data_IF_127264854404
#
_entry.id   IF_127264854404
#
_cell.length_a   1.000
_cell.length_b   1.000
_cell.length_c   1.000
_cell.angle_alpha   90.00
_cell.angle_beta   90.00
_cell.angle_gamma   90.00
#
_symmetry.space_group_name_H-M   'P 1'
#
loop_
_entity.id
_entity.type
_entity.pdbx_description
1 polymer ?
#
# COMPACT_ATOMS: atom_id res chain seq x y z
N UNK A 1 -58.85 39.04 -1.86
CA UNK A 1 -58.57 37.62 -1.78
C UNK A 1 -57.29 37.63 -2.27
N UNK A 2 -56.20 37.73 -1.60
CA UNK A 2 -54.44 37.85 -2.07
C UNK A 2 -53.88 36.56 -1.40
N UNK A 3 -53.63 35.72 -1.67
CA UNK A 3 -53.21 34.49 -1.30
C UNK A 3 -51.72 34.94 -1.58
N UNK A 4 -51.05 35.25 -0.28
CA UNK A 4 -49.22 35.41 -0.52
C UNK A 4 -48.60 33.87 -0.40
N UNK A 5 -47.90 33.59 -0.85
CA UNK A 5 -46.91 32.69 -1.35
C UNK A 5 -45.57 32.99 -0.37
N UNK A 6 -45.53 32.22 0.87
CA UNK A 6 -44.42 32.21 1.55
C UNK A 6 -43.23 31.16 0.59
N UNK A 7 -42.22 31.94 0.20
CA UNK A 7 -41.23 31.33 -0.75
C UNK A 7 -39.83 31.25 1.06
N UNK A 8 -40.31 29.59 1.00
CA UNK A 8 -39.29 29.18 1.97
C UNK A 8 -37.86 28.76 1.50
N UNK A 9 -37.26 29.80 1.31
CA UNK A 9 -35.48 29.84 1.25
C UNK A 9 -34.83 28.57 2.11
N UNK A 10 -34.65 27.57 1.56
CA UNK A 10 -33.57 26.68 2.32
C UNK A 10 -31.81 27.11 2.19
N UNK A 11 -31.37 27.65 2.82
CA UNK A 11 -29.70 27.75 2.86
C UNK A 11 -29.31 26.63 2.75
N UNK A 12 -28.60 26.10 2.23
CA UNK A 12 -27.66 25.10 2.03
C UNK A 12 -26.68 25.12 2.67
N UNK A 13 -26.24 24.76 4.02
CA UNK A 13 -25.16 25.21 4.22
C UNK A 13 -23.93 23.91 3.70
N UNK A 14 -23.23 24.57 2.80
CA UNK A 14 -22.24 23.86 1.98
C UNK A 14 -21.47 23.53 3.28
N UNK A 15 -20.99 22.66 4.30
CA UNK A 15 -19.94 22.67 5.03
C UNK A 15 -18.75 21.58 3.88
N UNK A 16 -18.00 22.78 3.62
CA UNK A 16 -16.48 22.24 2.63
C UNK A 16 -15.74 21.75 4.27
N UNK A 17 -15.71 20.41 4.47
CA UNK A 17 -14.89 19.38 5.09
C UNK A 17 -13.76 20.19 4.67
N UNK A 18 -12.65 21.30 5.13
CA UNK A 18 -11.33 20.94 4.85
C UNK A 18 -10.88 19.98 5.20
N UNK A 19 -9.94 18.73 4.10
CA UNK A 19 -9.45 18.11 4.37
C UNK A 19 -8.38 18.47 5.15
N UNK A 20 -7.86 18.98 6.32
CA UNK A 20 -6.45 19.09 6.50
C UNK A 20 -5.16 17.83 5.93
N UNK A 21 -5.04 18.11 4.72
CA UNK A 21 -4.18 17.91 4.67
C UNK A 21 -2.88 17.74 5.46
N UNK A 22 -2.25 16.50 6.34
CA UNK A 22 -1.62 16.42 7.46
C UNK A 22 -0.06 17.23 7.38
N UNK A 23 0.77 17.43 8.09
CA UNK A 23 1.75 17.70 7.78
C UNK A 23 2.10 16.50 7.00
N UNK A 24 3.38 16.48 5.79
CA UNK A 24 4.42 15.62 4.96
C UNK A 24 5.44 14.93 5.93
N UNK A 25 5.76 13.55 6.11
CA UNK A 25 6.97 12.94 6.95
C UNK A 25 8.10 12.83 5.42
N UNK A 26 9.21 13.48 5.73
CA UNK A 26 10.22 13.02 4.86
C UNK A 26 11.83 12.37 6.12
N UNK A 27 12.62 12.02 5.49
CA UNK A 27 14.07 11.76 6.00
C UNK A 27 14.42 12.67 6.95
N UNK A 28 14.44 14.12 6.58
CA UNK A 28 14.54 15.48 6.99
C UNK A 28 13.58 16.48 7.78
N UNK A 29 12.52 16.00 7.53
CA UNK A 29 11.02 16.14 8.34
C UNK A 29 10.45 15.47 9.16
N UNK A 30 10.59 14.94 10.28
CA UNK A 30 9.94 14.60 10.95
C UNK A 30 8.50 14.97 11.49
N UNK A 31 7.33 13.99 11.61
CA UNK A 31 6.45 14.44 11.99
C UNK A 31 6.26 15.12 13.57
N UNK A 32 5.36 16.46 13.65
CA UNK A 32 5.41 17.33 14.79
C UNK A 32 4.85 16.61 16.26
N UNK A 33 4.96 16.64 17.05
CA UNK A 33 4.41 16.18 18.19
C UNK A 33 2.86 16.31 18.58
N UNK A 34 1.81 17.08 17.51
CA UNK A 34 0.86 16.89 17.52
C UNK A 34 0.31 16.02 16.90
N UNK A 35 0.40 15.30 15.54
CA UNK A 35 0.64 14.65 14.83
C UNK A 35 1.60 13.77 14.53
N UNK A 36 1.84 12.95 15.37
CA UNK A 36 3.47 12.46 15.35
C UNK A 36 3.44 11.75 14.98
N UNK A 37 3.01 10.51 14.25
CA UNK A 37 2.89 9.26 13.73
C UNK A 37 2.56 9.31 11.98
N UNK A 38 3.72 9.18 11.26
CA UNK A 38 4.55 9.04 10.03
C UNK A 38 3.82 7.44 9.24
N UNK A 39 2.50 8.13 8.53
CA UNK A 39 2.08 6.77 7.97
C UNK A 39 2.82 6.11 6.61
N UNK A 40 2.23 5.29 6.54
CA UNK A 40 3.42 4.66 4.65
C UNK A 40 2.99 5.50 3.81
N UNK A 41 2.28 6.27 3.56
CA UNK A 41 1.90 7.34 2.39
C UNK A 41 2.89 8.75 2.80
N UNK A 42 3.47 9.07 4.37
CA UNK A 42 4.67 10.24 4.36
C UNK A 42 3.53 11.03 4.93
N UNK A 43 1.81 10.50 5.50
CA UNK A 43 1.33 11.51 5.89
C UNK A 43 1.70 11.53 7.59
N UNK A 44 1.51 12.79 8.26
CA UNK A 44 1.60 12.91 9.71
C UNK A 44 -0.05 12.78 10.11
N UNK A 45 -0.01 11.88 11.19
CA UNK A 45 -1.40 11.85 11.91
C UNK A 45 -1.25 11.00 13.12
N UNK A 46 -2.42 10.52 14.11
CA UNK A 46 -2.51 10.26 15.23
C UNK A 46 -3.79 8.87 14.70
N UNK A 47 -4.12 7.65 15.67
CA UNK A 47 -4.77 7.02 15.87
C UNK A 47 -4.40 5.94 14.56
N UNK A 48 -4.94 5.91 13.45
CA UNK A 48 -5.10 4.54 12.48
C UNK A 48 -3.41 5.03 11.98
N UNK A 49 -2.92 6.11 12.00
CA UNK A 49 -1.58 6.58 11.25
C UNK A 49 -0.41 6.08 12.30
N UNK A 50 -0.97 6.07 13.41
CA UNK A 50 0.09 5.29 14.58
C UNK A 50 0.29 3.23 14.37
N UNK A 51 -0.88 3.16 13.82
CA UNK A 51 -0.98 1.42 13.60
C UNK A 51 0.01 1.01 12.65
N UNK A 52 -0.54 -0.03 12.17
CA UNK A 52 0.47 -0.99 11.34
C UNK A 52 1.08 -0.32 9.93
N UNK A 53 1.86 -0.23 9.43
CA UNK A 53 2.45 0.93 8.67
C UNK A 53 2.74 2.41 9.22
N UNK A 54 3.43 2.52 9.95
CA UNK A 54 3.53 3.69 10.71
C UNK A 54 5.33 3.30 10.96
N UNK A 55 5.52 4.96 10.03
CA UNK A 55 6.95 4.74 10.06
C UNK A 55 7.89 5.34 11.01
N UNK A 56 8.72 4.61 11.99
CA UNK A 56 9.24 5.18 13.77
C UNK A 56 10.59 6.35 12.98
N UNK A 57 10.89 5.84 11.70
CA UNK A 57 12.23 6.88 11.24
C UNK A 57 11.86 7.72 10.89
N UNK A 58 10.27 8.13 10.57
CA UNK A 58 10.11 9.32 10.09
C UNK A 58 8.72 10.36 11.20
N UNK A 59 8.51 9.63 11.99
CA UNK A 59 7.77 9.69 13.25
C UNK A 59 8.29 10.80 14.22
N UNK A 60 7.54 11.58 15.01
CA UNK A 60 8.13 12.24 15.71
C UNK A 60 9.23 11.34 16.60
N UNK A 61 8.89 10.28 17.09
CA UNK A 61 9.73 9.47 18.10
C UNK A 61 9.52 8.08 17.98
N UNK A 62 10.47 6.93 18.16
CA UNK A 62 10.22 5.80 17.70
C UNK A 62 9.03 5.33 18.97
N UNK A 63 8.59 5.58 19.79
CA UNK A 63 7.21 5.34 20.46
C UNK A 63 5.89 6.05 20.30
N UNK A 64 6.19 6.81 18.93
CA UNK A 64 5.08 7.25 18.74
C UNK A 64 3.48 6.25 17.88
N UNK A 65 4.91 4.98 17.10
CA UNK A 65 3.88 3.88 16.38
C UNK A 65 3.81 3.67 17.70
N UNK A 66 2.90 2.34 17.15
CA UNK A 66 2.43 1.24 18.04
C UNK A 66 3.09 0.00 17.74
N UNK A 67 3.84 -0.72 18.64
CA UNK A 67 4.59 -1.64 18.12
C UNK A 67 3.79 -2.50 17.41
N UNK A 68 4.52 -3.46 16.17
CA UNK A 68 3.90 -4.37 15.75
C UNK A 68 3.62 -6.09 16.08
N UNK A 69 2.36 -6.28 16.10
CA UNK A 69 2.37 -7.86 16.55
C UNK A 69 3.41 -9.07 16.25
N UNK A 70 3.96 -9.95 17.05
CA UNK A 70 4.73 -10.58 16.02
C UNK A 70 3.91 -11.96 15.30
N UNK A 71 5.12 -12.31 14.53
CA UNK A 71 4.59 -13.41 13.68
C UNK A 71 3.56 -14.34 14.12
N UNK A 72 2.43 -14.66 13.74
CA UNK A 72 1.69 -15.80 14.02
C UNK A 72 1.33 -16.57 12.78
N UNK A 73 1.73 -17.89 12.95
CA UNK A 73 1.74 -18.97 11.89
C UNK A 73 0.25 -19.49 11.40
N UNK A 74 0.12 -20.10 10.78
CA UNK A 74 -1.59 -20.51 10.22
C UNK A 74 -1.90 -20.41 9.15
N UNK A 75 -3.64 -20.90 8.90
CA UNK A 75 -3.87 -20.75 7.57
C UNK A 75 -5.08 -20.02 8.01
N UNK A 76 -4.92 -19.14 7.19
CA UNK A 76 -5.99 -18.01 7.54
C UNK A 76 -7.19 -18.02 5.98
N UNK A 77 -8.36 -18.49 6.05
CA UNK A 77 -9.28 -18.70 5.02
C UNK A 77 -9.69 -17.55 5.00
N UNK A 78 -9.96 -17.15 3.49
CA UNK A 78 -10.62 -15.70 3.12
C UNK A 78 -12.15 -15.98 2.84
N UNK A 79 -12.70 -16.79 3.51
CA UNK A 79 -14.15 -17.24 3.04
C UNK A 79 -15.25 -16.40 4.17
N UNK A 80 -14.78 -15.92 5.03
CA UNK A 80 -15.66 -14.38 5.54
C UNK A 80 -15.04 -13.28 5.43
N UNK A 81 -15.41 -12.56 6.30
CA UNK A 81 -15.27 -10.81 6.27
C UNK A 81 -15.15 -10.86 8.10
N UNK A 82 -15.49 -11.63 9.07
CA UNK A 82 -15.73 -11.53 10.07
C UNK A 82 -14.35 -11.40 10.92
N UNK A 83 -13.25 -11.50 10.49
CA UNK A 83 -11.62 -11.65 10.66
C UNK A 83 -11.31 -10.38 10.08
N UNK A 84 -12.38 -9.58 9.36
CA UNK A 84 -12.06 -8.07 8.81
C UNK A 84 -12.25 -6.67 9.70
N UNK A 85 -11.49 -6.16 10.17
CA UNK A 85 -11.84 -4.89 10.51
C UNK A 85 -11.27 -3.49 9.79
N UNK A 86 -12.35 -2.59 9.38
CA UNK A 86 -11.72 -1.46 9.02
C UNK A 86 -11.06 -0.54 8.98
N UNK A 87 -10.19 0.06 8.79
CA UNK A 87 -8.55 0.80 9.40
C UNK A 87 -9.81 2.14 10.08
N UNK A 88 -11.07 2.31 10.05
CA UNK A 88 -11.45 3.52 10.96
C UNK A 88 -12.13 3.32 12.23
N UNK A 89 -11.84 1.76 12.60
CA UNK A 89 -12.56 0.64 13.71
C UNK A 89 -11.32 0.03 14.20
N UNK A 90 -10.17 0.00 13.61
CA UNK A 90 -9.10 -0.92 14.17
C UNK A 90 -8.49 -0.14 15.01
N UNK A 91 -8.45 -0.76 16.34
CA UNK A 91 -7.77 0.10 17.14
C UNK A 91 -6.02 -0.63 17.62
N UNK A 92 -5.50 -1.32 17.09
CA UNK A 92 -4.24 -2.19 17.80
C UNK A 92 -4.65 -3.47 18.36
N UNK A 93 -5.63 -4.13 18.34
CA UNK A 93 -5.90 -5.32 19.01
C UNK A 93 -6.12 -6.68 18.38
N UNK A 94 -4.90 -6.93 17.58
CA UNK A 94 -4.19 -7.83 16.67
C UNK A 94 -5.10 -9.63 17.76
N UNK A 95 -5.86 -9.45 18.49
CA UNK A 95 -6.29 -10.87 18.92
C UNK A 95 -7.65 -11.50 18.46
N UNK A 96 -8.12 -10.25 18.25
CA UNK A 96 -9.73 -10.21 17.73
C UNK A 96 -10.05 -9.90 16.41
N UNK A 97 -8.83 -9.68 15.35
CA UNK A 97 -9.20 -9.96 14.07
C UNK A 97 -7.72 -10.19 13.23
N UNK A 98 -7.61 -10.79 12.36
CA UNK A 98 -6.62 -10.63 11.49
C UNK A 98 -5.88 -10.30 10.11
N UNK A 99 -6.82 -9.05 10.00
CA UNK A 99 -6.79 -8.04 8.45
C UNK A 99 -7.69 -6.74 9.03
N UNK A 100 -6.56 -5.81 8.73
CA UNK A 100 -7.86 -4.76 8.65
C UNK A 100 -7.62 -4.86 7.45
N UNK A 101 -8.95 -3.73 6.75
CA UNK A 101 -9.20 -3.08 5.58
C UNK A 101 -9.23 -1.91 5.40
N UNK A 102 -8.96 -1.51 4.04
CA UNK A 102 -9.20 -0.25 3.71
C UNK A 102 -10.19 -0.42 2.15
N UNK A 103 -11.23 0.05 1.56
CA UNK A 103 -11.76 0.04 0.66
C UNK A 103 -12.98 -1.16 1.09
N UNK A 104 -13.58 -2.03 0.24
CA UNK A 104 -14.67 -2.60 0.18
C UNK A 104 -14.24 -4.08 -0.45
N UNK A 105 -14.07 -4.76 0.68
CA UNK A 105 -14.03 -6.41 0.30
C UNK A 105 -15.21 -6.85 0.25
N UNK A 106 -15.73 -7.51 -0.30
CA UNK A 106 -16.83 -8.59 -0.55
C UNK A 106 -16.53 -10.57 -0.75
N UNK A 107 -17.61 -10.58 -0.44
CA UNK A 107 -17.46 -12.22 -0.04
C UNK A 107 -18.48 -12.73 -1.69
N UNK A 108 -17.40 -13.07 -1.98
CA UNK A 108 -18.07 -14.70 -3.47
C UNK A 108 -18.23 -15.56 -3.23
N UNK A 109 -19.57 -16.04 -3.71
CA UNK A 109 -20.27 -17.79 -3.29
C UNK A 109 -19.95 -18.36 -4.68
N UNK A 110 -18.78 -19.27 -5.58
CA UNK A 110 -18.64 -19.94 -6.66
C UNK A 110 -20.01 -20.75 -6.77
N UNK A 111 -20.63 -20.51 -7.76
CA UNK A 111 -22.37 -21.43 -8.12
C UNK A 111 -22.19 -22.43 -8.12
N UNK A 112 -21.27 -22.95 -8.50
CA UNK A 112 -20.76 -24.16 -8.89
C UNK A 112 -20.21 -25.25 -7.68
N UNK A 113 -19.31 -24.73 -6.79
CA UNK A 113 -18.66 -25.41 -5.75
C UNK A 113 -19.20 -25.39 -4.06
N UNK A 114 -19.81 -23.99 -4.39
CA UNK A 114 -20.31 -23.46 -3.16
C UNK A 114 -19.15 -22.42 -1.89
N UNK A 115 -17.92 -22.88 -2.84
CA UNK A 115 -16.95 -22.22 -2.29
C UNK A 115 -16.67 -21.08 -1.84
N UNK A 116 -16.26 -20.60 -0.65
CA UNK A 116 -16.65 -19.21 -0.69
C UNK A 116 -14.94 -18.21 -0.61
N UNK A 117 -14.98 -16.62 -1.47
CA UNK A 117 -13.46 -16.88 -1.33
C UNK A 117 -14.16 -15.02 -1.16
N UNK A 118 -12.58 -14.22 -0.46
CA UNK A 118 -12.76 -12.93 -0.69
C UNK A 118 -12.23 -12.37 -1.91
N UNK A 119 -13.13 -10.99 -2.10
CA UNK A 119 -13.19 -10.19 -3.54
C UNK A 119 -12.44 -9.01 -2.95
N UNK A 120 -11.29 -8.22 -3.93
CA UNK A 120 -10.61 -7.01 -3.26
C UNK A 120 -11.37 -6.71 -4.72
N UNK A 121 -12.68 -5.36 -4.52
CA UNK A 121 -13.39 -4.57 -5.52
C UNK A 121 -12.51 -3.34 -5.36
N UNK A 122 -12.73 -3.00 -6.57
CA UNK A 122 -11.94 -1.40 -7.18
C UNK A 122 -13.06 -0.65 -8.02
N UNK A 123 -13.95 0.37 -7.87
CA UNK A 123 -15.30 0.97 -8.44
C UNK A 123 -13.84 1.83 -8.83
N UNK A 124 -15.23 2.68 -9.88
CA UNK A 124 -14.79 4.35 -9.96
C UNK A 124 -14.54 5.05 -9.29
N UNK A 125 -13.77 5.86 -9.15
CA UNK A 125 -13.56 7.32 -8.06
C UNK A 125 -13.08 6.45 -6.72
N UNK A 126 -12.68 5.15 -6.43
CA UNK A 126 -12.22 4.97 -5.57
C UNK A 126 -10.82 4.64 -5.58
N UNK A 127 -9.73 4.19 -4.46
CA UNK A 127 -8.45 3.72 -4.22
C UNK A 127 -8.22 2.16 -4.69
N UNK A 128 -9.37 1.00 -5.01
CA UNK A 128 -9.47 0.24 -4.45
C UNK A 128 -9.49 -0.62 -3.41
N UNK A 129 -9.49 -1.80 -3.31
CA UNK A 129 -9.05 -2.41 -1.74
C UNK A 129 -8.02 -2.79 -1.37
N UNK A 130 -7.42 -2.95 -0.72
CA UNK A 130 -6.36 -3.37 0.60
C UNK A 130 -6.95 -3.93 1.74
N UNK A 131 -6.43 -5.71 2.18
CA UNK A 131 -6.25 -6.53 2.89
C UNK A 131 -4.94 -6.32 3.83
N UNK A 132 -4.46 -5.91 4.87
CA UNK A 132 -2.80 -5.81 5.90
C UNK A 132 -3.47 -6.32 7.09
N UNK A 133 -2.49 -7.88 6.88
CA UNK A 133 -2.74 -8.22 8.27
C UNK A 133 -2.17 -7.69 9.66
N UNK A 134 -2.66 -8.32 10.59
CA UNK A 134 -2.58 -7.40 11.90
C UNK A 134 -1.39 -7.84 12.42
N UNK A 135 -0.69 -8.96 12.16
CA UNK A 135 0.75 -9.69 12.67
C UNK A 135 1.63 -9.71 11.63
N UNK A 136 2.71 -9.30 11.76
CA UNK A 136 4.00 -8.98 10.81
C UNK A 136 5.09 -10.18 10.87
N UNK A 137 5.42 -10.42 9.55
CA UNK A 137 6.27 -11.54 9.69
C UNK A 137 7.55 -10.90 9.63
N UNK A 138 8.97 -12.22 10.11
CA UNK A 138 10.17 -11.33 10.10
C UNK A 138 10.39 -13.01 10.01
N UNK A 139 10.74 -12.69 8.45
CA UNK A 139 11.31 -14.02 7.99
C UNK A 139 10.49 -15.41 7.93
N UNK A 140 10.17 -15.70 7.31
CA UNK A 140 8.92 -16.82 7.18
C UNK A 140 8.37 -17.12 6.01
N UNK A 141 8.06 -18.30 5.06
CA UNK A 141 7.61 -18.58 4.08
C UNK A 141 5.69 -18.05 3.99
N UNK A 142 5.30 -17.39 3.10
CA UNK A 142 4.21 -16.96 2.90
C UNK A 142 3.62 -16.87 1.97
N UNK A 143 2.41 -18.23 1.51
CA UNK A 143 1.72 -18.58 0.52
C UNK A 143 0.41 -17.44 0.64
N UNK A 144 -0.27 -16.88 -0.83
CA UNK A 144 -1.56 -16.52 -1.03
C UNK A 144 -2.26 -17.82 -2.37
N UNK A 145 -3.47 -18.01 -2.00
CA UNK A 145 -4.23 -18.25 -3.48
C UNK A 145 -4.96 -17.30 -3.65
N UNK A 146 -4.99 -17.27 -5.34
CA UNK A 146 -5.70 -15.95 -5.51
C UNK A 146 -6.00 -16.04 -7.02
N UNK A 147 -6.89 -15.08 -7.73
CA UNK A 147 -7.09 -15.18 -9.21
C UNK A 147 -7.28 -13.71 -9.05
N UNK A 148 -6.65 -12.99 -10.23
CA UNK A 148 -6.71 -11.83 -10.22
C UNK A 148 -7.22 -10.93 -11.38
N UNK A 149 -7.28 -9.32 -11.79
CA UNK A 149 -8.37 -8.69 -11.83
C UNK A 149 -7.86 -8.52 -13.24
N UNK A 150 -8.41 -8.26 -14.44
CA UNK A 150 -8.27 -8.16 -15.89
C UNK A 150 -8.66 -6.47 -16.19
N UNK A 151 -7.52 -6.19 -17.09
CA UNK A 151 -7.91 -4.51 -17.48
C UNK A 151 -6.67 -3.75 -17.74
N UNK A 152 -6.91 -2.90 -18.42
CA UNK A 152 -5.58 -1.59 -18.29
C UNK A 152 -5.51 -1.00 -17.00
N UNK A 153 -4.87 -0.31 -16.66
CA UNK A 153 -4.23 0.30 -15.21
C UNK A 153 -5.11 -0.09 -13.80
N UNK A 154 -5.72 -1.67 -14.32
CA UNK A 154 -5.85 -2.48 -13.08
C UNK A 154 -4.24 -3.20 -12.31
N UNK A 155 -4.20 -3.23 -11.26
CA UNK A 155 -3.10 -4.36 -10.50
C UNK A 155 -3.87 -4.66 -9.05
N UNK A 156 -3.44 -6.66 -9.53
CA UNK A 156 -3.49 -6.79 -8.69
C UNK A 156 -1.98 -6.85 -7.57
N UNK A 157 -2.52 -7.55 -6.23
CA UNK A 157 -0.87 -7.28 -5.67
C UNK A 157 -0.61 -8.06 -4.28
N UNK A 158 0.37 -8.70 -4.45
CA UNK A 158 0.55 -9.19 -2.73
C UNK A 158 1.74 -9.17 -2.36
N UNK A 159 2.41 -8.65 -1.45
CA UNK A 159 3.29 -7.96 -1.31
C UNK A 159 3.56 -7.95 0.63
N UNK A 160 4.81 -7.85 0.54
CA UNK A 160 5.00 -8.16 2.23
C UNK A 160 5.89 -6.52 2.56
N UNK A 161 5.47 -5.62 3.66
CA UNK A 161 5.82 -4.32 3.55
C UNK A 161 6.15 -3.94 5.07
N UNK A 162 7.46 -3.58 5.34
CA UNK A 162 7.89 -3.00 6.68
C UNK A 162 7.52 -1.87 6.78
N UNK A 163 7.32 -1.32 8.29
CA UNK A 163 7.24 -0.30 8.21
C UNK A 163 8.16 1.02 7.89
N UNK A 164 9.16 0.69 7.91
CA UNK A 164 10.48 1.35 7.06
C UNK A 164 10.72 1.22 5.48
N UNK A 165 10.05 0.19 4.74
CA UNK A 165 10.03 0.20 3.46
C UNK A 165 10.31 -0.59 2.84
N UNK A 166 11.02 -1.97 4.02
CA UNK A 166 11.17 -2.99 3.27
C UNK A 166 9.90 -3.46 2.59
N UNK A 167 10.38 -3.91 1.28
CA UNK A 167 9.32 -4.42 0.32
C UNK A 167 9.55 -5.86 -0.24
N UNK A 168 8.66 -6.72 -0.37
CA UNK A 168 8.89 -7.71 -1.08
C UNK A 168 7.70 -8.01 -1.99
N UNK A 169 7.23 -8.37 -3.22
CA UNK A 169 6.27 -8.25 -4.07
C UNK A 169 6.07 -9.15 -5.20
N UNK A 170 4.79 -9.65 -5.34
CA UNK A 170 3.87 -10.46 -6.60
C UNK A 170 3.30 -9.02 -6.56
N UNK A 171 3.00 -8.40 -7.99
CA UNK A 171 2.19 -7.76 -8.82
C UNK A 171 1.65 -8.22 -10.25
N UNK A 172 0.35 -8.15 -10.13
CA UNK A 172 0.09 -8.64 -11.16
C UNK A 172 -0.66 -7.28 -12.38
N UNK A 173 -0.31 -6.53 -13.43
CA UNK A 173 -0.47 -5.93 -14.60
C UNK A 173 -1.55 -6.58 -15.35
N UNK A 174 -3.09 -6.32 -14.75
CA UNK A 174 -4.09 -6.51 -15.88
C UNK A 174 -4.74 -6.36 -17.44
N UNK A 175 -3.10 -6.37 -18.02
CA UNK A 175 -3.45 -6.14 -19.54
C UNK A 175 -2.70 -7.73 -19.66
N UNK A 176 -1.59 -8.18 -18.65
CA UNK A 176 -1.37 -9.60 -19.20
C UNK A 176 -1.31 -10.86 -17.58
N UNK A 177 -2.63 -11.33 -18.47
CA UNK A 177 -2.68 -12.73 -17.47
C UNK A 177 -1.92 -13.79 -17.93
N UNK A 178 -0.69 -13.74 -18.21
CA UNK A 178 0.08 -14.84 -18.40
C UNK A 178 1.32 -14.83 -17.48
N UNK A 179 1.84 -13.74 -16.72
CA UNK A 179 2.86 -13.35 -15.91
C UNK A 179 2.33 -12.62 -14.61
N UNK A 180 3.61 -12.86 -14.02
CA UNK A 180 3.54 -12.28 -12.96
C UNK A 180 4.83 -11.39 -12.54
N UNK A 181 4.85 -10.15 -12.12
CA UNK A 181 5.94 -9.60 -11.48
C UNK A 181 6.49 -9.94 -10.18
N UNK A 182 7.91 -10.39 -10.12
CA UNK A 182 8.54 -10.07 -8.77
C UNK A 182 9.56 -9.12 -8.60
N UNK A 183 9.25 -8.17 -7.19
CA UNK A 183 9.97 -7.21 -7.13
C UNK A 183 10.62 -7.02 -5.19
N UNK A 184 11.24 -6.23 -5.07
CA UNK A 184 11.69 -6.30 -3.69
C UNK A 184 12.62 -4.51 -3.57
N UNK A 185 12.08 -4.66 -2.24
CA UNK A 185 12.85 -2.84 -2.08
C UNK A 185 13.75 -2.83 -0.91
N UNK A 186 14.48 -2.65 -0.52
CA UNK A 186 15.04 -1.93 0.78
C UNK A 186 14.96 -0.42 1.53
N UNK A 187 14.08 -0.42 2.03
CA UNK A 187 13.98 1.04 3.17
C UNK A 187 13.28 2.23 2.04
N UNK A 188 12.60 1.99 1.14
CA UNK A 188 12.11 2.33 -0.11
C UNK A 188 12.91 3.14 -1.02
N UNK A 189 14.04 2.32 -0.79
CA UNK A 189 14.96 3.05 -2.15
C UNK A 189 14.54 2.22 -3.45
N UNK A 190 14.41 3.13 -3.97
CA UNK A 190 13.46 2.68 -5.69
C UNK A 190 14.59 2.21 -6.19
N UNK A 191 14.31 0.97 -6.59
CA UNK A 191 15.50 0.26 -8.21
C UNK A 191 14.25 -0.91 -9.05
N UNK A 192 14.36 -0.17 -9.78
CA UNK A 192 13.72 -0.76 -10.97
C UNK A 192 14.42 -1.94 -12.00
N UNK A 193 15.61 -2.08 -11.75
CA UNK A 193 16.26 -3.51 -12.12
C UNK A 193 15.80 -4.68 -11.42
N UNK A 194 15.18 -4.33 -10.20
CA UNK A 194 14.89 -5.40 -9.13
C UNK A 194 13.63 -6.37 -9.53
N UNK A 195 13.20 -5.82 -10.42
CA UNK A 195 11.27 -6.37 -11.26
C UNK A 195 11.94 -7.62 -12.42
N UNK A 196 11.57 -8.41 -12.01
CA UNK A 196 11.07 -9.80 -12.86
C UNK A 196 9.91 -10.18 -13.17
N UNK A 197 9.66 -10.27 -14.88
CA UNK A 197 8.46 -11.11 -14.88
C UNK A 197 8.61 -12.75 -15.00
N UNK A 198 7.88 -12.98 -14.19
CA UNK A 198 7.22 -14.66 -13.95
C UNK A 198 6.78 -14.96 -14.93
N UNK A 199 6.72 -16.45 -15.64
CA UNK A 199 5.65 -16.88 -16.10
C UNK A 199 4.46 -17.49 -15.14
N UNK A 200 3.49 -17.80 -15.41
CA UNK A 200 2.45 -18.20 -14.82
C UNK A 200 1.78 -19.70 -15.60
N UNK A 201 2.00 -20.73 -14.47
CA UNK A 201 1.63 -22.38 -15.72
C UNK A 201 0.27 -22.15 -15.78
N UNK A 202 0.16 -22.83 -16.71
CA UNK A 202 -1.24 -22.16 -17.89
C UNK A 202 -1.36 -21.31 -18.14
N UNK A 203 -0.63 -19.91 -18.11
CA UNK A 203 -0.89 -19.00 -18.60
C UNK A 203 -2.71 -17.97 -18.10
N UNK A 204 -2.91 -18.37 -16.71
CA UNK A 204 -4.03 -17.61 -17.14
C UNK A 204 -4.30 -17.41 -15.53
N UNK A 205 -4.08 -16.34 -15.31
CA UNK A 205 -4.31 -16.10 -13.72
C UNK A 205 -5.35 -15.52 -13.20
N UNK A 206 -6.71 -14.62 -14.04
CA UNK A 206 -7.97 -14.46 -14.55
C UNK A 206 -9.01 -15.84 -13.65
N UNK A 207 -9.00 -16.54 -14.28
CA UNK A 207 -9.40 -17.94 -14.33
C UNK A 207 -9.35 -18.85 -13.21
N UNK A 208 -8.14 -19.54 -13.20
CA UNK A 208 -7.79 -19.98 -12.27
C UNK A 208 -7.07 -19.21 -11.35
N UNK A 209 -7.11 -20.02 -9.87
CA UNK A 209 -6.54 -19.97 -8.85
C UNK A 209 -5.31 -20.46 -8.88
N UNK A 210 -4.59 -19.88 -8.60
CA UNK A 210 -3.02 -20.37 -8.56
C UNK A 210 -2.33 -19.58 -6.85
N UNK A 211 -1.21 -20.79 -6.71
CA UNK A 211 -0.83 -20.58 -5.18
C UNK A 211 0.50 -19.51 -5.31
N UNK A 212 0.53 -18.85 -4.78
CA UNK A 212 2.16 -17.58 -4.94
C UNK A 212 2.51 -17.61 -3.40
N UNK A 213 3.71 -18.08 -3.67
CA UNK A 213 4.67 -18.19 -1.95
C UNK A 213 6.01 -17.29 -2.40
N UNK A 214 5.90 -16.49 -1.63
CA UNK A 214 7.11 -15.85 -1.19
C UNK A 214 8.12 -16.75 0.38
N UNK A 215 8.97 -17.34 0.27
CA UNK A 215 9.95 -17.80 1.31
C UNK A 215 11.05 -17.26 1.37
N UNK A 216 11.54 -16.07 3.03
CA UNK A 216 11.62 -15.22 2.72
C UNK A 216 12.93 -15.55 4.05
N UNK A 217 13.53 -15.88 4.00
CA UNK A 217 15.02 -16.16 4.84
C UNK A 217 16.12 -15.14 5.13
N UNK A 218 16.54 -15.49 6.04
CA UNK A 218 18.15 -13.89 6.05
C UNK A 218 19.07 -13.76 5.16
N UNK A 219 19.20 -14.87 4.62
CA UNK A 219 19.96 -15.16 3.58
C UNK A 219 19.96 -14.87 2.06
N UNK A 220 18.41 -15.46 1.71
CA UNK A 220 17.61 -16.36 0.30
C UNK A 220 16.45 -15.41 0.19
N UNK A 221 15.68 -14.95 -0.19
CA UNK A 221 14.19 -14.63 -0.70
C UNK A 221 14.18 -15.67 -2.14
N UNK A 222 13.04 -16.73 -2.19
CA UNK A 222 12.79 -16.87 -3.04
C UNK A 222 11.18 -16.94 -3.25
N UNK A 223 11.30 -16.68 -4.36
CA UNK A 223 9.05 -16.52 -5.08
C UNK A 223 9.17 -17.99 -5.78
N UNK A 224 7.84 -18.68 -5.53
CA UNK A 224 7.18 -19.77 -6.03
C UNK A 224 6.11 -19.91 -6.59
N UNK A 225 5.62 -20.30 -7.27
CA UNK A 225 4.02 -20.07 -8.06
C UNK A 225 4.14 -22.02 -8.51
N UNK A 226 2.62 -21.85 -7.70
CA UNK A 226 2.22 -23.76 -7.31
C UNK A 226 3.29 -24.84 -7.22
N UNK A 227 4.07 -24.18 -6.39
CA UNK A 227 5.21 -25.34 -5.54
C UNK A 227 6.53 -25.02 -5.92
N UNK A 228 6.59 -24.65 -7.61
CA UNK A 228 7.57 -24.36 -8.55
C UNK A 228 8.63 -23.11 -8.27
N UNK A 229 9.72 -22.99 -7.63
CA UNK A 229 10.86 -22.34 -7.44
C UNK A 229 10.69 -21.42 -8.78
N UNK A 230 10.64 -19.96 -8.40
CA UNK A 230 10.72 -18.81 -10.02
C UNK A 230 11.81 -18.39 -10.25
N UNK A 231 12.23 -17.90 -8.70
CA UNK A 231 12.92 -16.92 -8.74
C UNK A 231 13.87 -17.01 -7.25
N UNK A 232 15.05 -16.88 -7.36
CA UNK A 232 15.96 -16.84 -5.99
C UNK A 232 17.05 -15.75 -5.80
N UNK A 233 16.55 -14.48 -5.15
CA UNK A 233 17.69 -14.18 -4.64
C UNK A 233 17.89 -14.25 -3.49
N UNK A 234 19.53 -14.71 -3.56
CA UNK A 234 20.62 -14.15 -2.33
C UNK A 234 21.00 -13.11 -1.85
N UNK A 235 20.89 -12.93 -0.39
CA UNK A 235 21.24 -11.27 0.27
C UNK A 235 22.50 -11.14 0.00
N UNK A 236 23.67 -12.19 -0.29
CA UNK A 236 25.23 -11.65 -0.28
C UNK A 236 25.58 -10.66 -2.25
N UNK A 237 24.47 -11.10 -2.85
CA UNK A 237 24.59 -10.61 -4.27
C UNK A 237 23.69 -9.02 -4.30
N UNK A 238 22.98 -8.83 -2.97
CA UNK A 238 22.68 -7.14 -3.22
C UNK A 238 23.71 -6.26 -2.36
N UNK A 239 24.90 -6.21 -2.16
CA UNK A 239 25.77 -5.84 -1.58
C UNK A 239 25.63 -4.46 -2.60
N UNK A 240 25.09 -3.06 -1.33
CA UNK A 240 25.66 -1.52 -2.17
C UNK A 240 27.13 -1.16 -1.50
N UNK A 241 27.74 -0.71 -2.28
CA UNK A 241 28.95 -0.27 -1.63
C UNK A 241 29.18 1.55 -1.80
N UNK A 242 28.07 1.91 -1.68
CA UNK A 242 27.84 3.13 -1.99
C UNK A 242 26.57 3.61 -0.81
N UNK A 243 26.30 2.21 -0.04
CA UNK A 243 25.37 2.67 0.90
C UNK A 243 26.30 1.86 2.31
N UNK A 244 26.99 0.55 2.02
CA UNK A 244 27.76 0.36 2.39
C UNK A 244 27.18 -0.69 3.33
N UNK A 245 25.64 -1.10 3.13
CA UNK A 245 25.07 -2.44 3.56
C UNK A 245 24.35 -3.34 2.38
N UNK A 246 23.81 -4.03 2.76
CA UNK A 246 23.15 -5.07 1.81
C UNK A 246 21.64 -4.53 1.39
N UNK A 247 20.96 -4.22 0.33
CA UNK A 247 20.20 -3.65 -0.39
C UNK A 247 18.91 -4.83 -0.47
N UNK A 248 18.62 -5.54 0.52
CA UNK A 248 17.94 -6.83 0.92
C UNK A 248 16.80 -6.71 1.94
N UNK A 249 15.51 -6.81 1.89
CA UNK A 249 14.44 -6.82 2.83
C UNK A 249 15.11 -7.61 3.76
N UNK A 250 14.48 -7.01 5.12
CA UNK A 250 15.55 -7.69 6.56
C UNK A 250 14.63 -7.14 7.54
N UNK A 251 13.19 -6.32 7.77
CA UNK A 251 12.48 -5.97 8.77
C UNK A 251 11.28 -6.36 8.46
N UNK A 252 10.53 -6.46 9.92
CA UNK A 252 9.16 -7.06 9.99
C UNK A 252 8.12 -6.35 9.48
N UNK A 253 7.19 -6.80 8.81
CA UNK A 253 6.42 -6.91 7.06
C UNK A 253 5.02 -7.45 7.41
N UNK A 254 4.02 -6.32 7.01
CA UNK A 254 2.70 -6.89 7.13
C UNK A 254 2.93 -7.80 5.85
N UNK A 255 1.55 -8.37 5.26
CA UNK A 255 0.64 -9.04 4.66
C UNK A 255 0.11 -7.89 3.84
N UNK A 256 0.24 -7.53 2.46
CA UNK A 256 -0.73 -6.93 2.03
C UNK A 256 -0.79 -7.51 0.73
N UNK A 257 -2.72 -7.38 1.07
CA UNK A 257 -3.53 -8.21 -0.54
C UNK A 257 -3.60 -6.62 -0.59
N UNK A 258 -3.61 -6.76 -2.47
CA UNK A 258 -4.74 -5.41 -2.70
C UNK A 258 -4.84 -5.67 -4.16
N UNK A 259 -6.29 -4.73 -4.33
CA UNK A 259 -6.22 -4.04 -5.52
C UNK A 259 -5.91 -2.96 -6.12
N UNK A 260 -5.75 -2.05 -7.33
CA UNK A 260 -5.84 -0.74 -7.09
C UNK A 260 -5.35 -0.18 -8.61
N UNK A 261 -5.82 1.65 -8.54
CA UNK A 261 -5.66 1.76 -9.78
C UNK A 261 -4.49 2.24 -10.36
N UNK A 262 -3.61 1.31 -10.76
CA UNK A 262 -2.58 2.10 -11.02
C UNK A 262 -2.79 3.07 -12.45
N UNK A 263 -3.83 3.15 -13.43
CA UNK A 263 -3.95 3.61 -14.62
C UNK A 263 -5.05 4.77 -14.14
N UNK A 264 -4.63 5.48 -12.87
CA UNK A 264 -5.76 7.08 -12.41
C UNK A 264 -4.51 7.97 -13.36
N UNK A 265 -5.54 9.09 -14.14
CA UNK A 265 -4.57 9.85 -14.78
C UNK A 265 -3.54 11.34 -13.79
N UNK A 266 -3.78 10.85 -12.12
CA UNK A 266 -3.33 11.48 -11.36
C UNK A 266 -1.97 10.79 -10.60
N UNK A 267 -1.78 9.80 -11.34
CA UNK A 267 -0.24 8.59 -11.33
C UNK A 267 0.40 8.97 -12.00
N UNK A 268 1.74 9.00 -12.02
CA UNK A 268 2.74 9.24 -12.72
C UNK A 268 2.71 8.44 -14.09
N UNK A 269 3.10 9.16 -14.93
CA UNK A 269 3.48 8.61 -16.42
C UNK A 269 3.46 7.07 -16.57
N UNK A 270 5.03 7.05 -15.92
CA UNK A 270 5.46 5.99 -15.99
C UNK A 270 4.84 4.32 -15.02
N UNK A 271 3.81 4.86 -14.16
CA UNK A 271 2.87 3.84 -13.94
C UNK A 271 1.81 3.60 -14.41
N UNK A 272 1.15 4.86 -14.95
CA UNK A 272 0.33 4.27 -15.65
C UNK A 272 0.51 3.81 -17.53
N UNK A 273 1.66 4.14 -17.76
CA UNK A 273 2.44 2.95 -18.84
C UNK A 273 2.69 1.54 -18.46
N UNK A 274 3.58 1.04 -16.89
CA UNK A 274 3.51 0.04 -16.99
C UNK A 274 2.41 -0.54 -16.66
N UNK A 275 1.37 0.05 -15.91
CA UNK A 275 -0.21 -0.81 -16.10
C UNK A 275 -0.64 -1.13 -17.41
N UNK A 276 0.12 -0.83 -18.24
CA UNK A 276 -0.98 -0.69 -19.72
C UNK A 276 -2.03 0.19 -20.25
N UNK A 277 -1.85 1.29 -19.24
CA UNK A 277 -2.54 2.73 -19.86
C UNK A 277 -3.62 2.94 -18.82
N UNK A 278 -4.55 3.90 -19.34
CA UNK A 278 -5.38 4.43 -18.32
C UNK A 278 -6.70 3.85 -17.76
N UNK A 279 -7.34 3.32 -17.05
CA UNK A 279 -8.35 2.24 -16.60
C UNK A 279 -9.71 2.89 -17.85
N UNK A 280 -9.82 1.57 -18.03
CA UNK A 280 -11.15 1.95 -18.99
C UNK A 280 -12.45 1.43 -17.83
N UNK A 281 -13.11 2.56 -17.08
CA UNK A 281 -14.54 2.19 -16.46
C UNK A 281 -15.62 2.11 -16.71
N UNK A 282 -15.38 1.12 -18.53
CA UNK A 282 -16.66 0.51 -18.83
C UNK A 282 -16.13 -0.38 -19.12
N UNK A 283 -15.31 -1.09 -18.90
CA UNK A 283 -14.54 -2.29 -19.57
C UNK A 283 -15.34 -3.18 -18.96
N UNK A 284 -15.77 -4.43 -20.36
CA UNK A 284 -16.42 -5.98 -20.19
C UNK A 284 -15.57 -6.92 -19.08
N UNK A 285 -14.59 -6.47 -18.51
CA UNK A 285 -14.36 -6.85 -17.26
C UNK A 285 -14.76 -6.47 -16.16
N UNK A 286 -15.05 -5.78 -15.99
CA UNK A 286 -15.92 -4.99 -14.68
C UNK A 286 -17.18 -5.60 -14.48
N UNK A 287 -17.62 -6.36 -13.15
CA UNK A 287 -18.65 -6.53 -12.89
C UNK A 287 -19.62 -5.85 -11.48
N UNK A 288 -20.97 -5.65 -11.66
CA UNK A 288 -21.30 -5.09 -11.01
C UNK A 288 -20.94 -3.59 -10.60
N UNK A 289 -20.25 -2.86 -11.90
CA UNK A 289 -19.16 -1.46 -11.70
C UNK A 289 -18.17 -1.50 -10.70
N UNK A 290 -17.66 -2.72 -10.99
CA UNK A 290 -16.63 -2.73 -10.09
C UNK A 290 -15.25 -4.01 -10.72
N UNK A 291 -14.20 -3.55 -10.69
CA UNK A 291 -13.09 -4.50 -11.10
C UNK A 291 -12.80 -5.52 -9.55
N UNK A 292 -12.38 -6.74 -10.06
CA UNK A 292 -12.17 -7.43 -8.66
C UNK A 292 -11.05 -8.64 -8.97
N UNK A 293 -10.79 -8.89 -7.60
CA UNK A 293 -9.47 -9.85 -7.56
C UNK A 293 -10.27 -10.62 -6.82
N UNK A 294 -9.67 -11.77 -6.60
CA UNK A 294 -10.21 -13.25 -5.78
C UNK A 294 -8.81 -13.91 -4.78
N UNK A 295 -9.34 -13.64 -3.31
CA UNK A 295 -8.47 -13.91 -2.81
C UNK A 295 -8.99 -15.23 -1.69
N UNK A 296 -8.65 -16.95 -1.99
CA UNK A 296 -9.00 -17.49 -1.01
C UNK A 296 -8.71 -18.12 0.15
N UNK A 297 -7.22 -18.14 0.40
CA UNK A 297 -6.23 -18.41 1.45
C UNK A 297 -5.19 -18.10 1.50
N UNK A 298 -4.64 -17.60 3.03
CA UNK A 298 -3.46 -17.61 3.15
C UNK A 298 -2.48 -17.90 4.26
N UNK A 299 -1.48 -18.77 4.04
CA UNK A 299 -0.77 -19.56 5.03
C UNK A 299 0.52 -18.28 5.08
N UNK A 300 1.31 -18.99 6.75
CA UNK A 300 2.13 -18.47 7.30
C UNK A 300 2.86 -18.94 7.79
N UNK A 301 4.37 -19.51 7.72
CA UNK A 301 5.25 -20.10 8.44
C UNK A 301 5.92 -19.37 9.20
N UNK A 302 6.32 -18.65 10.15
CA UNK A 302 7.06 -17.77 10.62
C UNK A 302 8.13 -18.57 10.65
N UNK A 303 9.38 -17.88 10.20
CA UNK A 303 10.94 -18.84 11.30
C UNK A 303 11.40 -17.63 12.00
N UNK A 304 12.59 -18.31 12.78
CA UNK A 304 13.15 -17.26 13.72
C UNK A 304 13.35 -15.81 13.62
N UNK A 305 13.42 -15.55 14.35
CA UNK A 305 13.79 -13.67 14.54
C UNK A 305 15.17 -14.07 14.06
N UNK A 306 15.97 -12.89 13.34
CA UNK A 306 17.50 -13.23 13.59
C UNK A 306 18.57 -13.03 14.31
N UNK A 307 19.32 -13.99 14.77
CA UNK A 307 20.53 -14.05 15.93
C UNK A 307 20.85 -12.48 16.28
N UNK A 308 20.86 -11.66 15.38
CA UNK A 308 21.07 -10.18 16.15
C UNK A 308 20.04 -9.81 16.99
N UNK A 309 18.58 -10.43 16.65
CA UNK A 309 17.46 -9.33 17.02
C UNK A 309 17.73 -9.16 18.86
N UNK A 310 16.95 -8.26 18.88
CA UNK A 310 17.33 -7.61 20.57
C UNK A 310 16.12 -8.28 21.23
N UNK A 311 16.24 -9.48 21.69
CA UNK A 311 14.97 -10.43 22.41
C UNK A 311 15.21 -9.71 23.29
N UNK A 312 14.26 -8.88 23.89
CA UNK A 312 13.76 -8.50 25.43
C UNK A 312 11.90 -8.84 25.94
N UNK A 313 11.20 -9.53 25.04
CA UNK A 313 10.08 -10.67 25.16
C UNK A 313 9.31 -10.53 23.71
N UNK A 314 8.20 -11.17 23.57
CA UNK A 314 7.85 -12.20 22.40
C UNK A 314 6.28 -11.87 22.31
N UNK A 315 6.10 -10.44 22.25
CA UNK A 315 4.75 -9.59 21.75
C UNK A 315 4.90 -9.08 20.82
N UNK A 316 5.53 -8.14 20.68
CA UNK A 316 5.51 -7.51 19.52
C UNK A 316 7.15 -6.69 19.04
N UNK A 317 7.03 -6.60 17.92
CA UNK A 317 8.68 -5.89 17.43
C UNK A 317 8.43 -4.09 17.35
N UNK A 318 9.73 -3.96 17.70
CA UNK A 318 9.42 -2.27 17.77
C UNK A 318 11.38 -1.81 17.29
N UNK A 319 11.06 -0.86 16.45
CA UNK A 319 12.48 -0.02 16.51
C UNK A 319 12.77 0.27 17.29
N UNK A 320 14.43 0.61 17.50
CA UNK A 320 15.22 1.28 18.61
C UNK A 320 16.11 2.37 18.03
N UNK A 321 16.64 2.22 16.55
CA UNK A 321 17.70 2.99 16.03
C UNK A 321 17.10 3.37 14.27
N UNK A 322 17.59 4.71 14.38
CA UNK A 322 17.27 5.26 13.05
C UNK A 322 17.46 4.57 12.27
N UNK A 323 18.49 3.44 11.80
CA UNK A 323 19.23 2.80 10.66
C UNK A 323 18.01 1.65 10.00
N UNK A 324 17.05 1.55 11.06
CA UNK A 324 16.05 1.11 10.43
C UNK A 324 16.35 -0.61 9.77
N UNK A 325 17.29 -1.33 10.43
CA UNK A 325 17.98 -2.99 9.79
C UNK A 325 17.88 -3.80 10.88
N UNK A 326 17.97 -4.92 10.63
CA UNK A 326 17.17 -6.11 11.47
C UNK A 326 18.09 -6.56 12.81
N UNK A 327 19.39 -5.34 12.87
CA UNK A 327 19.58 -5.73 14.11
C UNK A 327 19.30 -4.37 15.20
N UNK A 328 18.55 -3.27 13.99
CA UNK A 328 17.94 -2.13 15.44
C UNK A 328 16.11 -2.96 15.91
N UNK A 329 15.60 -3.93 15.33
CA UNK A 329 14.78 -4.41 16.03
C UNK A 329 14.60 -4.78 17.18
N UNK A 330 13.84 -4.80 18.53
CA UNK A 330 13.65 -5.60 19.60
C UNK A 330 12.48 -6.55 19.20
N UNK A 331 12.36 -6.99 20.00
CA UNK A 331 10.95 -7.95 20.29
C UNK A 331 10.72 -8.12 21.96
N UNK A 332 9.54 -7.35 21.92
CA UNK A 332 9.33 -6.51 23.49
C UNK A 332 7.37 -7.78 23.97
N UNK A 333 7.84 -7.25 25.45
CA UNK A 333 6.48 -7.50 25.62
C UNK A 333 5.40 -6.66 25.58
N UNK A 334 5.51 -5.11 25.42
CA UNK A 334 5.14 -4.12 24.67
C UNK A 334 3.57 -4.54 24.03
N UNK A 335 2.75 -4.45 24.68
CA UNK A 335 1.54 -4.28 23.71
C UNK A 335 0.61 -3.01 23.75
N UNK A 336 0.29 -2.43 22.88
CA UNK A 336 -0.40 -1.06 22.95
C UNK A 336 -1.99 -1.13 22.13
N UNK A 337 -2.98 -1.21 23.10
CA UNK A 337 -4.21 -1.42 22.32
C UNK A 337 -4.97 0.67 22.34
N UNK A 338 -5.04 1.46 21.17
CA UNK A 338 -5.51 2.61 21.21
C UNK A 338 -7.31 2.66 22.11
N UNK A 339 -7.32 3.47 23.08
CA UNK A 339 -8.77 3.82 23.40
C UNK A 339 -9.52 4.59 22.19
N UNK A 340 -8.79 4.61 21.37
CA UNK A 340 -9.89 6.05 20.37
C UNK A 340 -8.62 6.33 18.99
N UNK A 341 -9.41 6.39 18.03
CA UNK A 341 -8.52 6.94 16.88
C UNK A 341 -8.13 8.14 17.29
N UNK A 342 -7.96 8.87 18.46
CA UNK A 342 -6.69 10.01 19.10
C UNK A 342 -5.80 9.19 19.71
N UNK A 343 -5.55 8.20 19.92
CA UNK A 343 -4.41 7.57 20.51
C UNK A 343 -3.20 7.58 19.41
N UNK A 344 -1.87 7.52 20.15
CA UNK A 344 -0.94 7.25 19.84
C UNK A 344 -0.20 6.01 20.29
N UNK A 345 1.13 5.46 19.78
CA UNK A 345 2.22 4.72 20.86
C UNK A 345 2.14 5.55 21.97
N UNK A 346 2.72 6.76 22.36
CA UNK A 346 3.17 7.31 23.65
C UNK A 346 1.88 7.26 24.53
N UNK A 347 0.62 8.10 23.66
CA UNK A 347 -0.69 8.25 24.43
C UNK A 347 -1.62 7.25 23.70
N UNK A 348 -2.04 6.20 24.50
CA UNK A 348 -2.82 5.27 24.21
C UNK A 348 -4.15 5.37 24.68
N UNK A 349 -4.36 5.92 26.06
CA UNK A 349 -5.71 6.22 26.31
C UNK A 349 -6.11 7.90 25.79
N UNK A 350 -5.51 8.61 24.75
CA UNK A 350 -6.28 9.60 24.41
C UNK A 350 -7.46 9.49 23.93
N UNK A 351 -8.30 10.29 24.20
CA UNK A 351 -9.97 10.62 23.85
C UNK A 351 -10.31 11.84 23.82
N UNK A 352 -10.91 12.17 22.77
CA UNK A 352 -12.22 13.33 22.37
C UNK A 352 -12.33 13.93 23.42
N UNK A 353 -11.69 15.48 24.31
CA UNK A 353 -12.67 15.58 25.14
C UNK A 353 -14.27 15.95 24.88
N UNK A 354 -15.05 16.13 25.83
CA UNK A 354 -16.27 15.94 25.44
C UNK A 354 -16.86 17.69 25.13
N UNK A 355 -17.42 17.93 24.30
CA UNK A 355 -17.25 19.42 24.07
C UNK A 355 -16.28 20.19 22.93
N UNK A 356 -15.11 19.56 22.90
CA UNK A 356 -14.20 19.65 21.66
C UNK A 356 -14.60 19.80 20.52
N UNK A 357 -14.25 20.94 19.81
CA UNK A 357 -15.06 21.11 18.60
C UNK A 357 -14.10 20.01 17.63
N UNK A 358 -12.89 19.02 18.17
CA UNK A 358 -12.14 17.82 17.72
C UNK A 358 -12.80 16.79 18.09
N UNK A 359 -13.49 16.99 18.36
CA UNK A 359 -14.58 15.95 18.89
C UNK A 359 -15.40 14.79 17.77
N UNK A 360 -15.69 16.10 16.52
CA UNK A 360 -16.94 15.95 16.05
C UNK A 360 -16.21 15.97 14.11
N UNK A 361 -15.30 15.91 14.26
CA UNK A 361 -14.05 16.14 13.57
C UNK A 361 -13.22 14.38 13.15
N UNK A 362 -14.34 13.74 12.33
CA UNK A 362 -13.77 13.01 11.27
C UNK A 362 -11.63 12.56 11.22
N UNK A 363 -11.69 11.83 12.07
CA UNK A 363 -10.28 11.43 12.08
C UNK A 363 -9.48 11.39 10.88
N UNK A 364 -8.70 11.80 10.06
CA UNK A 364 -7.96 12.17 8.91
C UNK A 364 -7.73 10.36 8.57
N UNK A 365 -8.25 9.46 7.93
CA UNK A 365 -7.84 8.21 7.62
C UNK A 365 -6.43 8.32 6.32
N UNK A 366 -6.10 7.25 7.04
CA UNK A 366 -4.43 6.93 6.06
C UNK A 366 -5.20 6.60 5.07
N UNK A 367 -4.45 8.14 3.43
CA UNK A 367 -4.46 7.79 2.26
C UNK A 367 -4.98 6.55 2.22
N UNK A 368 -5.86 6.16 1.09
CA UNK A 368 -5.28 4.73 0.38
C UNK A 368 -4.49 4.97 -0.93
N UNK A 369 -3.76 4.06 -1.34
CA UNK A 369 -2.43 4.23 -1.99
C UNK A 369 -1.85 3.48 -2.51
N UNK A 370 -0.68 3.18 -3.77
CA UNK A 370 -0.49 2.12 -3.70
C UNK A 370 0.61 1.92 -2.37
N UNK A 371 0.32 0.58 -2.01
CA UNK A 371 1.03 0.35 -0.76
C UNK A 371 2.51 -0.95 -1.21
N UNK A 372 2.87 -0.24 -2.71
CA UNK A 372 3.84 -0.90 -3.26
C UNK A 372 4.88 0.90 -3.97
N UNK A 373 6.09 0.78 -4.13
CA UNK A 373 6.65 1.81 -4.10
C UNK A 373 7.48 2.79 -2.94
N UNK A 374 8.76 2.86 -3.02
CA UNK A 374 9.30 3.46 -2.26
C UNK A 374 9.29 4.93 -2.39
N UNK A 375 8.82 5.97 -1.55
CA UNK A 375 8.67 7.45 -1.08
C UNK A 375 10.07 7.70 -0.85
N UNK A 376 10.95 7.02 -0.57
CA UNK A 376 12.19 7.46 0.09
C UNK A 376 13.60 7.83 -1.57
N UNK A 377 12.45 7.97 -2.64
CA UNK A 377 13.34 8.39 -4.03
C UNK A 377 14.38 9.54 -3.21
N UNK A 378 14.11 10.33 -2.38
CA UNK A 378 15.37 11.46 -2.01
C UNK A 378 16.94 10.65 -1.86
N UNK A 379 16.56 9.22 -1.48
CA UNK A 379 18.12 8.54 -1.14
C UNK A 379 18.56 8.18 -2.36
N UNK A 380 18.02 7.96 -3.62
CA UNK A 380 18.45 7.98 -4.86
C UNK A 380 19.10 9.41 -5.58
N UNK A 381 19.28 10.07 -5.40
CA UNK A 381 20.30 10.97 -5.44
C UNK A 381 21.12 11.27 -4.79
N UNK A 382 21.98 10.20 -4.52
CA UNK A 382 23.60 9.91 -3.85
C UNK A 382 23.84 9.60 -5.08
N UNK A 383 24.54 11.02 -5.95
CA UNK A 383 25.78 11.24 -7.05
C UNK A 383 25.90 9.80 -7.31
N UNK A 384 25.40 9.90 -8.71
CA UNK A 384 26.03 10.15 -10.02
C UNK A 384 27.01 11.27 -9.70
N UNK A 385 28.42 10.81 -9.87
CA UNK A 385 29.57 11.75 -9.75
C UNK A 385 29.25 12.28 -11.37
N UNK A 386 29.28 13.47 -11.27
CA UNK A 386 29.16 14.46 -12.38
C UNK A 386 30.45 14.62 -13.38
N UNK A 387 30.07 13.22 -14.08
CA UNK A 387 31.14 13.54 -15.76
C UNK A 387 31.01 14.75 -16.29
N UNK A 388 31.62 15.55 -16.61
CA UNK A 388 31.45 16.52 -17.22
C UNK A 388 31.35 16.44 -18.47
N UNK A 389 30.16 16.49 -18.92
CA UNK A 389 30.23 16.71 -20.89
C UNK A 389 30.38 17.88 -21.13
N UNK A 390 31.59 17.82 -21.70
CA UNK A 390 31.58 18.79 -22.74
C UNK A 390 31.42 18.08 -24.32
N UNK A 391 30.56 18.99 -24.79
CA UNK A 391 30.33 19.25 -25.82
C UNK A 391 29.78 18.06 -27.06
N UNK A 392 29.05 18.55 -27.63
CA UNK A 392 28.77 18.52 -29.48
C UNK A 392 28.59 17.00 -30.11
N UNK A 393 27.17 17.84 -30.75
CA UNK A 393 26.84 16.74 -32.12
C UNK A 393 25.94 15.88 -32.62
N UNK A 394 24.40 16.62 -33.16
CA UNK A 394 24.28 16.01 -34.06
C UNK A 394 23.62 15.05 -34.52
N UNK A 395 21.98 15.01 -34.42
CA UNK A 395 21.52 13.75 -35.25
C UNK A 395 21.67 13.60 -36.76
N UNK A 396 21.66 12.71 -37.37
CA UNK A 396 20.01 11.74 -37.47
C UNK A 396 20.10 10.48 -37.66
N UNK A 397 18.95 9.68 -38.12
CA UNK A 397 18.54 8.68 -39.30
C UNK A 397 18.31 7.20 -38.90
N UNK A 398 16.89 7.11 -38.74
CA UNK A 398 16.04 5.70 -38.39
C UNK A 398 16.22 5.21 -39.47
N UNK A 399 16.57 3.51 -38.65
CA UNK A 399 16.49 2.55 -39.45
C UNK A 399 15.73 1.41 -38.28
N UNK A 400 15.17 0.67 -38.95
CA UNK A 400 14.63 -0.35 -38.31
C UNK A 400 15.26 -1.61 -37.53
N UNK A 401 15.40 -2.54 -36.98
CA UNK A 401 15.50 -3.72 -36.49
C UNK A 401 14.60 -4.48 -35.37
N UNK A 402 14.03 -5.50 -35.47
CA UNK A 402 13.22 -5.99 -34.36
C UNK A 402 14.07 -6.84 -33.98
N UNK A 403 13.83 -7.46 -33.18
CA UNK A 403 14.52 -8.48 -31.81
C UNK A 403 14.98 -8.32 -30.34
N UNK A 404 14.42 -8.13 -29.18
CA UNK A 404 15.46 -7.80 -28.11
C UNK A 404 14.68 -7.68 -27.03
N UNK A 405 14.57 -8.43 -26.08
CA UNK A 405 13.72 -8.69 -24.94
C UNK A 405 13.17 -7.13 -23.97
N UNK A 406 12.20 -7.11 -24.56
CA UNK A 406 11.58 -5.89 -23.56
C UNK A 406 11.93 -5.72 -22.12
N UNK A 407 12.65 -5.19 -21.71
CA UNK A 407 13.24 -5.05 -19.88
C UNK A 407 11.70 -4.08 -19.70
N UNK A 408 10.67 -4.60 -19.72
CA UNK A 408 9.93 -3.51 -18.89
C UNK A 408 10.44 -2.73 -17.66
N UNK A 409 10.84 -1.60 -17.89
CA UNK A 409 11.19 -0.34 -16.46
C UNK A 409 9.76 -0.39 -15.16
N UNK A 410 9.51 -1.00 -14.39
CA UNK A 410 8.87 -0.60 -13.16
C UNK A 410 8.97 0.61 -12.81
N UNK A 411 7.75 1.31 -12.98
CA UNK A 411 7.92 2.59 -12.22
C UNK A 411 6.12 2.68 -11.13
N UNK A 412 6.77 2.03 -9.77
CA UNK A 412 6.20 1.98 -9.21
C UNK A 412 5.65 3.70 -8.37
N UNK A 413 4.98 4.49 -9.11
CA UNK A 413 4.58 5.69 -8.62
C UNK A 413 4.82 6.14 -7.22
N UNK A 414 5.78 6.97 -6.44
CA UNK A 414 5.87 7.24 -5.36
C UNK A 414 5.34 8.95 -5.87
N UNK A 415 4.31 9.38 -5.19
CA UNK A 415 3.90 10.97 -5.00
C UNK A 415 4.79 11.85 -4.96
N UNK A 416 5.78 12.20 -5.94
CA UNK A 416 6.78 13.14 -5.31
C UNK A 416 6.05 14.80 -6.28
N UNK A 417 5.80 15.36 -5.14
CA UNK A 417 5.58 16.68 -5.87
C UNK A 417 6.50 17.51 -5.91
N UNK A 418 7.33 17.62 -7.40
CA UNK A 418 8.36 18.52 -7.83
C UNK A 418 7.98 19.83 -8.00
N UNK A 419 7.94 20.75 -7.66
CA UNK A 419 7.65 22.38 -8.16
C UNK A 419 8.70 22.61 -9.43
N UNK A 420 8.58 22.48 -10.50
CA UNK A 420 9.22 23.11 -11.89
C UNK A 420 8.65 24.46 -12.15
N UNK A 421 9.50 25.36 -11.73
CA UNK A 421 9.25 26.73 -12.40
C UNK A 421 9.80 26.56 -14.07
N UNK A 422 8.75 26.93 -14.71
CA UNK A 422 9.11 27.39 -16.02
C UNK A 422 7.80 27.87 -16.56
N UNK A 423 8.19 28.86 -17.57
CA UNK A 423 7.30 30.43 -18.01
C UNK A 423 6.38 30.08 -18.73
N UNK A 424 5.23 30.81 -19.02
CA UNK A 424 4.56 31.86 -19.68
C UNK A 424 3.42 30.61 -20.80
N UNK A 425 2.40 31.03 -20.28
CA UNK A 425 1.34 31.57 -21.31
C UNK A 425 -0.05 31.67 -20.42
N UNK A 426 -0.81 32.29 -20.44
CA UNK A 426 -1.93 32.79 -20.30
C UNK A 426 -3.30 31.59 -20.92
N UNK A 427 -4.24 31.71 -20.30
CA UNK A 427 -6.09 31.34 -20.84
C UNK A 427 -6.61 30.84 -19.99
N UNK A 428 -6.82 31.61 -19.74
CA UNK A 428 -9.25 32.09 -18.66
C UNK A 428 -9.49 30.69 -18.16
N UNK A 429 -10.57 30.55 -16.71
CA UNK A 429 -10.81 29.98 -16.03
C UNK A 429 -11.68 28.78 -15.99
N UNK A 430 -11.28 28.05 -15.74
CA UNK A 430 -12.01 26.08 -15.49
C UNK A 430 -12.41 25.95 -14.31
N UNK A 431 -13.05 25.63 -13.64
CA UNK A 431 -13.83 25.16 -12.05
C UNK A 431 -12.82 24.05 -12.06
N UNK A 432 -12.42 24.62 -10.49
CA UNK A 432 -11.73 24.00 -9.60
C UNK A 432 -12.74 22.52 -9.49
N UNK A 433 -11.91 21.94 -9.39
CA UNK A 433 -11.68 19.89 -9.43
C UNK A 433 -11.47 19.38 -7.34
N UNK A 434 -12.41 20.15 -7.27
CA UNK A 434 -12.90 19.14 -5.69
C UNK A 434 -12.33 17.56 -5.33
N UNK A 435 -11.29 17.13 -5.10
CA UNK A 435 -11.06 15.71 -4.92
C UNK A 435 -12.35 15.09 -4.59
N UNK A 436 -12.05 14.11 -5.05
CA UNK A 436 -13.40 13.15 -5.13
C UNK A 436 -13.42 11.85 -4.37
N UNK A 437 -12.89 12.23 -2.97
CA UNK A 437 -13.59 11.06 -1.65
C UNK A 437 -14.81 11.58 -0.93
N UNK A 438 -15.52 12.91 -1.41
CA UNK A 438 -16.62 12.75 -0.23
C UNK A 438 -17.89 12.53 -1.32
N UNK A 439 -17.90 11.71 -2.70
CA UNK A 439 -18.86 11.37 -3.42
C UNK A 439 -19.41 10.12 -2.97
N UNK A 440 -18.73 9.34 -2.73
CA UNK A 440 -18.75 7.77 -2.51
C UNK A 440 -19.38 7.23 -1.07
N UNK A 441 -19.95 8.27 -0.34
CA UNK A 441 -20.54 8.12 1.18
C UNK A 441 -21.94 8.41 0.66
N UNK A 442 -22.45 9.08 0.13
CA UNK A 442 -23.57 10.20 -0.46
C UNK A 442 -24.87 9.00 -1.16
N UNK A 443 -23.85 8.09 -1.87
CA UNK A 443 -24.40 7.33 -2.46
C UNK A 443 -25.18 5.98 -2.05
N UNK A 444 -24.47 5.56 -1.12
CA UNK A 444 -24.54 3.95 -0.16
C UNK A 444 -25.87 4.54 0.94
N UNK A 445 -26.29 5.68 1.19
CA UNK A 445 -27.45 6.32 2.06
C UNK A 445 -28.96 6.43 1.01
N UNK A 446 -28.97 6.79 0.29
CA UNK A 446 -29.69 6.77 -0.52
C UNK A 446 -31.00 5.37 -1.68
N UNK A 447 -29.96 4.11 -1.25
CA UNK A 447 -30.34 2.64 -1.63
C UNK A 447 -30.94 2.24 -0.66
N UNK A 448 -31.17 2.41 0.55
CA UNK A 448 -32.05 1.76 1.39
C UNK A 448 -33.28 2.18 1.33
N UNK A 449 -33.89 3.14 1.04
CA UNK A 449 -35.37 3.80 1.40
C UNK A 449 -36.66 3.36 0.41
N UNK A 450 -36.24 2.61 -0.89
CA UNK A 450 -37.16 1.82 -1.93
C UNK A 450 -37.07 -0.03 -1.77
N UNK A 451 -37.35 -0.27 -1.08
CA UNK A 451 -38.08 -1.56 -0.94
C UNK A 451 -38.45 -2.31 0.27
#
# INVERSE_FOLDING_TARGET
MVRGAISAAFAAAAFAGTAFAGAKCTKDSHCPSATPCCSLYGDCGVGAFCLGGCDPLMSSTFDSCVPGPVCKSGTYTLDSLDDVQTIDKYLGDASKINWQSQGMPAIYTDPSSGKKSTLLTMAQGTVGTLLASTHYVWYGKICSKLSTAQGKGVVTAFILMSDVKDEIDFEWVGVDTSHVQSNFYSQGVTNYNNGKNLTVPGGNTVENMHEYCIDWKQDSLTWSIDGKDQRTLNRKDTWNSTSGRFDYPQTPSRIMLSLWPAGLSSNEKGTIEWAGGEIDWNSPYMQNGYYFARFSEVTVECYDAPSGAQKKGSKSYQYTDARGTNDTVAITDKQVILGSLMGTGEKPGEAPKSGDPKATQSVAMVPGGNPGGGNRAEETTVTQGQASNTAGGSAPGATDSVGGDAQTNFNQGGNSGGSSTGAGSTIEPGFGRVGGSLAAIVVAIFGLCFL
#
